data_IF_212370645755
#
_entry.id   IF_212370645755
#
_cell.length_a   1.000
_cell.length_b   1.000
_cell.length_c   1.000
_cell.angle_alpha   90.00
_cell.angle_beta   90.00
_cell.angle_gamma   90.00
#
_symmetry.space_group_name_H-M   'P 1'
#
loop_
_entity.id
_entity.type
_entity.pdbx_description
1 polymer ?
#
# COMPACT_ATOMS: atom_id res chain seq x y z
N UNK A 1 -7.51 -5.61 13.02
CA UNK A 1 -6.65 -4.73 12.62
C UNK A 1 -7.44 -4.00 11.22
N UNK A 2 -7.07 -2.83 10.86
CA UNK A 2 -7.53 -1.56 9.97
C UNK A 2 -6.58 -2.45 8.83
N UNK A 3 -7.67 -2.13 7.91
CA UNK A 3 -6.68 -2.42 6.00
C UNK A 3 -5.80 -1.13 5.77
N UNK A 4 -5.62 0.01 6.49
CA UNK A 4 -4.84 0.76 6.25
C UNK A 4 -3.13 0.18 7.10
N UNK A 5 -3.41 -0.59 8.47
CA UNK A 5 -2.23 -1.10 8.81
C UNK A 5 -1.74 -1.96 8.36
N UNK A 6 -2.74 -2.57 7.81
CA UNK A 6 -2.47 -3.81 6.68
C UNK A 6 -1.61 -3.68 5.82
N UNK A 7 -1.65 -2.84 5.06
CA UNK A 7 -0.87 -2.13 4.06
C UNK A 7 0.19 -1.93 4.26
N UNK A 8 0.46 -0.48 5.17
CA UNK A 8 1.42 -0.58 6.06
C UNK A 8 2.82 -1.93 6.42
N UNK A 9 1.97 -2.58 6.91
CA UNK A 9 2.88 -4.30 7.52
C UNK A 9 3.33 -4.69 5.91
N UNK A 10 2.45 -4.69 4.94
CA UNK A 10 2.98 -5.30 4.11
C UNK A 10 4.20 -4.56 3.37
N UNK A 11 3.93 -3.62 3.25
CA UNK A 11 5.10 -2.50 2.97
C UNK A 11 6.55 -2.67 3.40
N UNK A 12 6.36 -2.88 4.78
CA UNK A 12 7.29 -2.78 5.57
C UNK A 12 7.73 -4.31 5.54
N UNK A 13 7.28 -5.55 5.43
CA UNK A 13 8.07 -6.78 5.07
C UNK A 13 8.34 -6.94 3.80
N UNK A 14 8.38 -6.09 2.83
CA UNK A 14 8.52 -5.96 1.66
C UNK A 14 10.22 -5.61 1.53
N UNK A 15 10.83 -5.10 2.63
CA UNK A 15 11.82 -4.65 2.68
C UNK A 15 12.84 -3.85 1.81
N UNK A 16 11.78 -2.73 1.41
CA UNK A 16 12.26 -1.76 0.30
C UNK A 16 12.29 -2.24 -1.06
N UNK A 17 11.28 -3.16 -1.57
CA UNK A 17 10.81 -3.87 -2.58
C UNK A 17 9.57 -2.70 -2.89
N UNK A 18 9.49 -2.94 -4.46
CA UNK A 18 8.30 -2.32 -4.70
C UNK A 18 6.73 -3.17 -4.92
N UNK A 19 5.84 -3.14 -3.96
CA UNK A 19 4.67 -4.07 -4.25
C UNK A 19 3.65 -3.50 -5.33
N UNK A 20 2.99 -3.99 -6.22
CA UNK A 20 1.87 -3.57 -6.93
C UNK A 20 0.75 -3.27 -6.46
N UNK A 21 -0.10 -2.08 -6.63
CA UNK A 21 -1.20 -1.96 -6.07
C UNK A 21 -2.03 -3.13 -5.98
N UNK A 22 -2.00 -3.73 -7.49
CA UNK A 22 -2.90 -5.35 -7.55
C UNK A 22 -2.74 -6.14 -6.81
N UNK A 23 -0.95 -6.45 -6.65
CA UNK A 23 -1.03 -7.58 -5.46
C UNK A 23 -1.36 -7.20 -4.15
N UNK A 24 -1.08 -5.75 -3.58
CA UNK A 24 -1.92 -5.49 -2.31
C UNK A 24 -3.21 -5.61 -2.37
N UNK A 25 -4.00 -5.47 -3.13
CA UNK A 25 -5.67 -5.62 -3.20
C UNK A 25 -5.69 -6.99 -3.12
N UNK A 26 -5.42 -7.35 -3.91
CA UNK A 26 -5.56 -8.95 -4.04
C UNK A 26 -5.18 -9.85 -2.67
N UNK A 27 -4.31 -9.62 -1.69
CA UNK A 27 -3.80 -9.77 -0.73
C UNK A 27 -4.65 -9.67 0.34
N UNK A 28 -5.41 -7.97 0.27
CA UNK A 28 -6.34 -7.89 1.18
C UNK A 28 -7.31 -7.73 0.94
N UNK A 29 -8.08 -8.70 -0.48
CA UNK A 29 -9.34 -9.00 -0.86
C UNK A 29 -9.64 -7.52 -0.73
N UNK A 30 -9.19 -6.48 -1.29
CA UNK A 30 -9.82 -5.31 -1.69
C UNK A 30 -9.65 -4.99 -2.95
N UNK A 31 -10.43 -3.69 -3.64
CA UNK A 31 -10.20 -3.26 -4.52
C UNK A 31 -9.17 -2.47 -4.58
N UNK A 32 -8.46 -2.35 -6.00
CA UNK A 32 -7.10 -1.20 -6.22
C UNK A 32 -7.54 0.22 -5.39
N UNK A 33 -8.90 0.99 -6.00
CA UNK A 33 -9.04 1.92 -5.30
C UNK A 33 -9.29 2.32 -3.91
N UNK A 34 -9.13 1.29 -3.52
CA UNK A 34 -9.14 0.97 -2.29
C UNK A 34 -7.75 1.50 -1.49
N UNK A 35 -6.69 0.08 -2.25
CA UNK A 35 -5.48 0.64 -1.78
C UNK A 35 -5.14 1.48 -2.59
N UNK A 36 -5.24 2.69 -3.06
CA UNK A 36 -4.62 4.09 -3.22
C UNK A 36 -4.92 5.22 -2.36
N UNK A 37 -6.60 4.57 -1.92
CA UNK A 37 -7.30 5.47 -0.86
C UNK A 37 -5.99 5.77 0.50
N UNK A 38 -5.67 4.04 0.47
CA UNK A 38 -5.27 4.08 2.16
C UNK A 38 -3.60 4.36 1.92
N UNK A 39 -3.26 4.42 1.03
CA UNK A 39 -1.28 4.56 0.48
C UNK A 39 -1.75 6.13 0.81
N UNK A 40 -2.77 6.54 0.12
CA UNK A 40 -2.70 8.19 0.51
C UNK A 40 -3.06 9.38 1.60
N UNK A 41 -3.70 8.35 2.33
CA UNK A 41 -4.32 8.64 4.02
C UNK A 41 -2.85 8.67 4.39
N UNK A 42 -2.18 7.61 4.62
CA UNK A 42 -0.85 7.33 5.24
C UNK A 42 0.15 8.20 4.71
N UNK A 43 0.59 8.45 3.52
CA UNK A 43 1.49 9.27 2.97
C UNK A 43 1.05 10.89 3.99
N UNK A 44 -0.54 11.22 3.84
CA UNK A 44 -0.83 12.37 4.45
C UNK A 44 -0.52 12.60 5.93
N UNK A 45 -0.16 11.35 6.39
CA UNK A 45 -0.29 10.93 8.07
C UNK A 45 1.32 11.15 8.19
N UNK A 46 2.18 11.47 7.31
CA UNK A 46 3.50 11.58 7.48
C UNK A 46 4.37 10.41 7.12
N UNK A 47 3.88 9.08 6.89
CA UNK A 47 4.71 8.12 6.38
C UNK A 47 4.75 8.35 4.83
N UNK A 48 6.51 7.57 4.71
CA UNK A 48 7.06 8.05 3.73
C UNK A 48 6.95 6.44 2.77
N UNK A 49 6.16 6.64 1.63
CA UNK A 49 5.92 5.76 0.66
C UNK A 49 5.99 6.21 -0.29
N UNK A 50 6.84 5.69 -1.71
CA UNK A 50 7.27 6.22 -2.52
C UNK A 50 6.14 5.36 -2.93
N UNK A 51 5.55 5.73 -4.53
CA UNK A 51 4.48 5.58 -5.33
C UNK A 51 4.70 6.05 -6.89
N UNK A 52 4.95 4.37 -7.82
CA UNK A 52 5.85 4.61 -8.62
C UNK A 52 4.38 3.88 -9.46
N UNK A 53 4.24 4.82 -10.44
CA UNK A 53 2.58 4.54 -11.57
C UNK A 53 2.48 2.80 -11.55
N UNK A 54 4.27 2.52 -12.64
CA UNK A 54 3.80 1.61 -13.00
C UNK A 54 4.46 0.22 -12.67
N UNK A 55 4.85 0.37 -11.14
CA UNK A 55 6.06 -0.26 -10.38
C UNK A 55 5.01 -0.61 -8.91
N UNK A 56 4.40 -0.09 -8.26
CA UNK A 56 4.26 -0.21 -7.12
C UNK A 56 4.29 1.22 -6.05
N UNK A 57 4.43 0.72 -4.83
CA UNK A 57 4.27 1.10 -4.10
C UNK A 57 5.50 0.37 -3.06
#
# INVERSE_FOLDING_TARGET
MTTKYQILQLLEESGGRLISGGEIAQRLSISRTAVWKQISALQQEGYQITAEPSKGY
#
